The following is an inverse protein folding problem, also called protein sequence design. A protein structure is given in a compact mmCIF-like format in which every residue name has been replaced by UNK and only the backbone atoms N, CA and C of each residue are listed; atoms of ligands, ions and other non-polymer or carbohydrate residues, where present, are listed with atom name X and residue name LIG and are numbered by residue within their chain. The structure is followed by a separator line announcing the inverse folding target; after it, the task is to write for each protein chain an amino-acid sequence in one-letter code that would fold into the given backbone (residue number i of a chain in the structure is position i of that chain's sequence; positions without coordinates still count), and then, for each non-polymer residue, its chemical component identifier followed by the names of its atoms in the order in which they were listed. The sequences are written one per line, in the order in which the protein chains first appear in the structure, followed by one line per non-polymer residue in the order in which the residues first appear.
data_IF_772555334274
#
_entry.id   IF_772555334274
#
_cell.length_a   1.000
_cell.length_b   1.000
_cell.length_c   1.000
_cell.angle_alpha   90.00
_cell.angle_beta   90.00
_cell.angle_gamma   90.00
#
_symmetry.space_group_name_H-M   'P 1'
#
loop_
_entity.id
_entity.type
_entity.pdbx_description
1 polymer ?
#
# COMPACT_ATOMS: atom_id res chain seq x y z
N UNK A 1 -2.26 19.96 -13.26
CA UNK A 1 -2.42 19.52 -12.38
C UNK A 1 -3.81 18.97 -11.79
N UNK A 2 -3.95 17.74 -12.18
CA UNK A 2 -5.40 17.30 -11.24
C UNK A 2 -5.26 17.09 -9.87
N UNK A 3 -6.55 16.34 -9.16
CA UNK A 3 -6.26 15.89 -7.89
C UNK A 3 -5.35 14.51 -7.64
N UNK A 4 -5.58 14.17 -8.91
CA UNK A 4 -5.13 12.70 -8.90
C UNK A 4 -3.37 12.91 -8.95
N UNK A 5 -2.65 14.05 -9.54
CA UNK A 5 -1.54 14.28 -9.60
C UNK A 5 -1.24 14.70 -8.21
N UNK A 6 -1.64 15.13 -7.36
CA UNK A 6 -1.80 16.00 -6.69
C UNK A 6 -1.38 14.94 -5.26
N UNK A 7 -2.52 14.09 -4.94
CA UNK A 7 -2.29 13.08 -4.34
C UNK A 7 -1.07 11.66 -4.55
N UNK A 8 -0.95 11.55 -5.71
CA UNK A 8 -0.02 10.80 -6.25
C UNK A 8 1.28 11.12 -5.17
N UNK A 9 1.58 12.63 -5.43
CA UNK A 9 2.79 12.82 -4.49
C UNK A 9 2.69 12.73 -3.02
N UNK A 10 1.67 12.52 -2.42
CA UNK A 10 1.89 12.05 -0.99
C UNK A 10 2.20 10.35 -0.50
N UNK A 11 1.75 9.23 -1.59
CA UNK A 11 2.03 8.68 -1.77
C UNK A 11 3.66 8.05 -2.04
N UNK A 12 4.54 7.87 -1.05
CA UNK A 12 5.85 7.63 -0.90
C UNK A 12 6.15 5.91 -1.21
N UNK A 13 6.34 5.49 -2.53
CA UNK A 13 6.82 4.45 -3.28
C UNK A 13 7.53 3.81 -1.81
N UNK A 14 8.47 4.00 -1.85
CA UNK A 14 9.77 3.84 -0.88
C UNK A 14 9.66 3.72 0.22
N UNK A 15 8.75 4.52 1.25
CA UNK A 15 7.59 3.65 1.96
C UNK A 15 6.86 2.52 2.19
N UNK A 16 6.35 2.17 1.28
CA UNK A 16 5.70 1.30 1.26
C UNK A 16 6.77 -0.24 0.72
N UNK A 17 7.67 0.11 -0.07
CA UNK A 17 8.39 -0.99 -0.17
C UNK A 17 9.14 -1.21 1.03
N UNK A 18 9.53 -0.19 1.34
CA UNK A 18 10.38 -0.30 3.19
C UNK A 18 9.37 -1.21 4.10
N UNK A 19 7.79 -1.13 4.15
CA UNK A 19 6.89 -1.61 4.76
C UNK A 19 7.21 -3.48 4.44
N UNK A 20 7.14 -3.79 3.15
CA UNK A 20 6.99 -4.73 2.31
C UNK A 20 8.29 -5.43 2.57
N UNK A 21 9.41 -4.95 3.01
CA UNK A 21 10.99 -5.54 3.20
C UNK A 21 11.01 -5.84 4.70
N UNK A 22 10.09 -5.04 5.77
CA UNK A 22 10.07 -5.15 6.80
C UNK A 22 9.29 -6.87 7.19
N UNK A 23 8.52 -6.60 6.87
CA UNK A 23 7.59 -7.31 6.77
C UNK A 23 8.44 -8.74 6.64
N UNK A 24 8.53 -9.03 5.61
CA UNK A 24 9.69 -9.57 4.53
C UNK A 24 10.43 -10.79 5.93
N UNK A 25 11.29 -9.50 6.48
CA UNK A 25 12.41 -10.23 6.96
C UNK A 25 11.54 -10.34 8.65
N UNK A 26 10.74 -9.75 9.21
CA UNK A 26 10.24 -10.15 10.63
C UNK A 26 9.72 -11.62 10.40
N UNK A 27 8.96 -12.23 9.29
CA UNK A 27 8.56 -13.35 8.91
C UNK A 27 9.25 -14.29 8.83
N UNK A 28 10.88 -14.13 8.53
CA UNK A 28 12.10 -15.05 8.82
C UNK A 28 11.50 -14.97 7.15
N UNK A 29 11.13 -14.89 6.10
CA UNK A 29 11.18 -14.72 4.39
C UNK A 29 12.08 -14.36 3.94
N UNK A 30 12.75 -14.48 2.76
CA UNK A 30 14.02 -13.84 1.77
C UNK A 30 13.27 -12.52 1.41
N UNK A 31 13.65 -11.19 1.81
CA UNK A 31 13.58 -10.05 1.17
C UNK A 31 13.79 -10.07 -0.18
N UNK A 32 13.53 -10.84 -1.20
CA UNK A 32 13.73 -10.51 -2.97
C UNK A 32 13.05 -9.56 -3.47
N UNK A 33 13.34 -9.23 -4.60
CA UNK A 33 12.78 -7.81 -5.23
C UNK A 33 11.33 -9.00 -5.82
N UNK A 34 11.72 -10.11 -5.95
CA UNK A 34 10.30 -10.81 -7.01
C UNK A 34 9.52 -11.27 -5.62
N UNK A 35 9.80 -11.43 -4.55
CA UNK A 35 8.47 -11.85 -3.39
C UNK A 35 8.01 -10.20 -3.26
N UNK A 36 9.07 -9.39 -2.79
CA UNK A 36 8.68 -7.89 -2.38
C UNK A 36 7.42 -7.53 -3.58
N UNK A 37 7.77 -8.00 -4.87
CA UNK A 37 6.85 -7.42 -5.61
C UNK A 37 5.58 -8.42 -6.29
N UNK A 38 5.71 -9.52 -6.02
CA UNK A 38 4.51 -10.03 -5.76
C UNK A 38 3.19 -10.04 -4.51
N UNK A 39 4.32 -9.62 -3.21
CA UNK A 39 3.30 -9.24 -2.14
C UNK A 39 2.62 -7.90 -2.51
N UNK A 40 3.37 -6.78 -3.50
CA UNK A 40 2.83 -5.48 -3.28
C UNK A 40 1.64 -5.56 -4.28
N UNK A 41 1.82 -6.22 -5.29
CA UNK A 41 0.36 -6.76 -6.34
C UNK A 41 -0.98 -7.38 -5.88
N UNK A 42 -0.28 -8.51 -4.52
CA UNK A 42 -1.35 -9.02 -4.05
C UNK A 42 -2.20 -7.57 -3.50
N UNK A 43 -1.60 -7.25 -2.60
CA UNK A 43 -2.11 -6.02 -1.70
C UNK A 43 -2.95 -4.84 -2.85
N UNK A 44 -2.20 -4.55 -3.96
CA UNK A 44 -2.59 -3.45 -4.82
C UNK A 44 -4.02 -4.15 -5.34
N UNK A 45 -3.91 -5.54 -5.93
CA UNK A 45 -5.28 -6.23 -6.70
C UNK A 45 -6.61 -6.31 -5.26
N UNK A 46 -6.55 -6.85 -4.21
CA UNK A 46 -6.57 -7.66 -3.44
C UNK A 46 -7.39 -6.89 -1.83
N UNK A 47 -6.21 -5.68 -1.67
CA UNK A 47 -6.34 -5.36 0.08
C UNK A 47 -6.84 -3.84 -0.10
N UNK A 48 -6.31 -3.29 -0.87
CA UNK A 48 -5.52 -1.80 -1.30
C UNK A 48 -7.61 -1.77 -1.45
N UNK A 49 -8.40 -1.71 -2.70
CA UNK A 49 -9.85 -1.36 -3.02
C UNK A 49 -10.96 -1.39 -1.72
N UNK A 50 -10.09 -2.19 -0.68
CA UNK A 50 -11.36 -2.22 0.27
C UNK A 50 -10.80 -1.55 1.58
N UNK A 51 -9.04 -1.54 1.61
CA UNK A 51 -9.07 -1.01 2.69
C UNK A 51 -9.20 0.93 2.37
N UNK A 52 -9.65 1.28 1.39
CA UNK A 52 -9.55 2.89 0.32
C UNK A 52 -11.36 2.66 0.87
N UNK A 53 -12.13 2.45 0.29
CA UNK A 53 -13.30 2.06 0.76
C UNK A 53 -14.04 2.00 1.87
N UNK A 54 -13.12 1.02 3.07
CA UNK A 54 -13.57 1.20 4.59
C UNK A 54 -13.06 2.93 5.03
N UNK A 55 -11.56 3.12 4.63
CA UNK A 55 -11.44 4.62 4.94
C UNK A 55 -12.25 5.77 4.36
N UNK A 56 -12.78 5.96 3.31
CA UNK A 56 -13.58 6.79 2.96
C UNK A 56 -14.68 6.86 3.94
N UNK A 57 -15.55 5.53 3.36
CA UNK A 57 -16.75 5.55 4.54
C UNK A 57 -16.47 6.11 5.93
N UNK A 58 -15.38 5.57 7.00
CA UNK A 58 -15.47 5.85 8.09
C UNK A 58 -14.95 7.71 8.03
N UNK A 59 -14.34 8.12 7.15
CA UNK A 59 -14.26 9.45 7.16
C UNK A 59 -15.65 9.92 6.64
N UNK A 60 -16.27 9.35 5.80
CA UNK A 60 -17.46 10.28 5.56
C UNK A 60 -18.78 10.64 6.66
N UNK A 61 -18.81 9.15 7.17
CA UNK A 61 -19.87 8.60 8.15
C UNK A 61 -19.74 9.71 9.67
N UNK A 62 -18.35 10.42 10.17
CA UNK A 62 -17.60 11.43 11.02
C UNK A 62 -17.88 12.35 10.37
N UNK A 63 -18.60 12.91 9.04
CA UNK A 63 -18.94 13.92 8.71
C UNK A 63 -20.12 14.86 8.86
#
# INVERSE_FOLDING_TARGET
MGVIDELAQWIDANTIAQAIVDELEEQGAQATFENGKTIWLDVLENELPDAISSSVKARLDCL
#
